data_IF_439158435725
#
_entry.id   IF_439158435725
#
_cell.length_a   1.000
_cell.length_b   1.000
_cell.length_c   1.000
_cell.angle_alpha   90.00
_cell.angle_beta   90.00
_cell.angle_gamma   90.00
#
_symmetry.space_group_name_H-M   'P 1'
#
loop_
_entity.id
_entity.type
_entity.pdbx_description
1 polymer ?
#
# COMPACT_ATOMS: atom_id res chain seq x y z
N UNK A 1 19.73 42.45 17.52
CA UNK A 1 19.11 41.20 17.90
C UNK A 1 18.71 40.13 16.81
N UNK A 2 19.29 39.24 16.49
CA UNK A 2 19.78 38.42 15.24
C UNK A 2 18.06 37.40 14.99
N UNK A 3 18.06 36.94 13.49
CA UNK A 3 17.20 36.25 12.70
C UNK A 3 17.35 34.89 13.69
N UNK A 4 15.94 35.17 13.77
CA UNK A 4 15.26 33.40 13.80
C UNK A 4 14.35 32.95 12.51
N UNK A 5 15.40 32.09 11.60
CA UNK A 5 14.46 31.50 10.42
C UNK A 5 14.70 30.29 11.23
N UNK A 6 13.23 29.83 11.31
CA UNK A 6 12.59 28.70 11.36
C UNK A 6 10.94 28.27 11.53
N UNK A 7 10.52 27.20 11.10
CA UNK A 7 9.18 26.89 10.34
C UNK A 7 8.40 27.44 9.73
N UNK A 8 8.47 27.02 8.48
CA UNK A 8 7.38 26.77 7.76
C UNK A 8 7.48 24.99 7.35
N UNK A 9 8.57 24.13 7.35
CA UNK A 9 8.86 23.40 6.16
C UNK A 9 7.80 22.15 6.61
N UNK A 10 7.18 22.15 8.20
CA UNK A 10 6.55 20.75 8.75
C UNK A 10 4.97 20.91 8.47
N UNK A 11 4.32 21.57 8.09
CA UNK A 11 3.03 21.98 8.06
C UNK A 11 3.07 20.98 6.43
N UNK A 12 3.78 21.86 5.31
CA UNK A 12 3.58 21.50 3.83
C UNK A 12 3.56 19.84 3.88
N UNK A 13 4.53 19.30 4.12
CA UNK A 13 4.67 17.77 4.66
C UNK A 13 3.58 17.19 5.01
N UNK A 14 3.38 17.19 6.47
CA UNK A 14 2.12 16.82 6.78
C UNK A 14 0.98 16.48 6.15
N UNK A 15 0.51 17.75 5.22
CA UNK A 15 -0.76 17.82 4.54
C UNK A 15 -0.54 16.94 2.91
N UNK A 16 0.86 17.18 2.37
CA UNK A 16 1.34 16.65 1.54
C UNK A 16 1.03 14.97 1.95
N UNK A 17 1.65 14.27 3.19
CA UNK A 17 1.56 13.01 3.51
C UNK A 17 -0.11 12.21 3.98
N UNK A 18 -0.75 13.27 4.25
CA UNK A 18 -2.62 13.64 4.87
C UNK A 18 -3.20 13.53 3.00
N UNK A 19 -2.81 14.07 1.74
CA UNK A 19 -3.36 13.64 0.77
C UNK A 19 -3.17 12.42 0.64
N UNK A 20 -1.67 12.13 0.15
CA UNK A 20 -1.28 10.66 -0.16
C UNK A 20 -1.70 9.46 0.70
N UNK A 21 -1.70 9.62 1.93
CA UNK A 21 -3.07 8.77 2.97
C UNK A 21 -4.45 8.63 1.91
N UNK A 22 -4.71 9.43 1.89
CA UNK A 22 -6.63 9.62 0.40
C UNK A 22 -6.14 9.55 -0.13
N UNK A 23 -4.91 9.30 -0.99
CA UNK A 23 -4.49 8.52 -2.18
C UNK A 23 -4.40 7.19 -2.27
N UNK A 24 -3.89 6.60 -0.92
CA UNK A 24 -4.06 5.35 -0.92
C UNK A 24 -5.53 4.56 -0.63
N UNK A 25 -6.02 5.56 -0.55
CA UNK A 25 -7.72 4.68 -0.40
C UNK A 25 -8.58 4.41 -1.87
N UNK A 26 -7.42 5.03 -3.01
CA UNK A 26 -7.99 4.62 -4.03
C UNK A 26 -7.81 3.14 -4.86
N UNK A 27 -7.25 2.41 -3.76
CA UNK A 27 -7.78 0.67 -3.56
C UNK A 27 -8.58 0.24 -3.99
N UNK A 28 -9.91 0.88 -2.98
CA UNK A 28 -11.20 0.04 -2.82
C UNK A 28 -11.36 -0.46 -4.74
N UNK A 29 -11.28 0.39 -5.06
CA UNK A 29 -11.42 -0.20 -6.68
C UNK A 29 -10.89 -1.41 -7.13
N UNK A 30 -9.73 -1.36 -6.92
CA UNK A 30 -8.82 -2.90 -6.99
C UNK A 30 -9.10 -4.01 -6.23
N UNK A 31 -9.81 -3.44 -5.13
CA UNK A 31 -10.23 -4.83 -3.86
C UNK A 31 -11.17 -5.44 -4.17
N UNK A 32 -12.22 -5.30 -5.70
CA UNK A 32 -12.56 -6.40 -6.22
C UNK A 32 -12.11 -7.12 -7.28
N UNK A 33 -11.31 -7.35 -7.15
CA UNK A 33 -10.30 -8.20 -8.08
C UNK A 33 -9.40 -8.91 -6.90
N UNK A 34 -9.02 -10.30 -7.44
CA UNK A 34 -8.20 -11.27 -7.01
C UNK A 34 -6.99 -10.68 -6.82
N UNK A 35 -5.79 -11.07 -5.86
CA UNK A 35 -4.48 -10.74 -5.85
C UNK A 35 -3.78 -10.12 -7.08
N UNK A 36 -3.68 -11.52 -7.54
CA UNK A 36 -3.36 -11.87 -8.76
C UNK A 36 -3.19 -10.65 -9.78
N UNK A 37 -4.82 -10.59 -10.00
CA UNK A 37 -5.12 -9.63 -11.19
C UNK A 37 -5.10 -8.02 -11.27
N UNK A 38 -4.77 -7.82 -9.82
CA UNK A 38 -4.97 -6.33 -9.43
C UNK A 38 -3.77 -5.38 -9.95
N UNK A 39 -2.44 -6.40 -10.49
CA UNK A 39 -1.07 -5.72 -10.93
C UNK A 39 -1.76 -5.81 -12.40
N UNK A 40 -2.37 -6.63 -13.02
CA UNK A 40 -2.73 -5.77 -14.76
C UNK A 40 -3.63 -5.19 -14.65
N UNK A 41 -4.71 -5.18 -13.63
CA UNK A 41 -5.48 -3.63 -13.72
C UNK A 41 -4.74 -2.70 -13.34
N UNK A 42 -4.25 -2.76 -12.44
CA UNK A 42 -3.12 -1.38 -11.83
C UNK A 42 -1.95 -1.11 -13.50
N UNK A 43 -1.54 -1.64 -14.14
CA UNK A 43 -0.18 -2.02 -14.91
C UNK A 43 -0.90 -1.20 -15.77
N UNK A 44 -2.47 -1.54 -16.43
CA UNK A 44 -3.43 -1.19 -17.37
C UNK A 44 -3.40 0.30 -17.71
N UNK A 45 -3.99 0.70 -16.32
CA UNK A 45 -4.41 1.97 -15.92
C UNK A 45 -2.84 3.22 -15.87
N UNK A 46 -2.01 3.02 -15.16
CA UNK A 46 -1.10 3.36 -15.26
C UNK A 46 0.17 3.48 -16.83
N UNK A 47 -0.24 2.84 -17.18
CA UNK A 47 0.53 2.59 -18.77
C UNK A 47 -0.05 3.76 -19.45
N UNK A 48 -1.88 4.20 -19.19
CA UNK A 48 -1.96 5.00 -20.21
C UNK A 48 -2.10 6.76 -19.58
N UNK A 49 -1.82 6.05 -18.03
CA UNK A 49 -1.91 7.76 -17.47
C UNK A 49 -0.55 8.40 -17.53
N UNK A 50 0.48 8.06 -17.84
CA UNK A 50 1.42 8.69 -18.40
C UNK A 50 1.72 9.63 -19.74
N UNK A 51 0.87 9.27 -20.42
CA UNK A 51 0.21 9.68 -21.92
C UNK A 51 -0.23 11.31 -21.35
N UNK A 52 0.10 12.44 -22.30
CA UNK A 52 -0.38 13.51 -21.36
C UNK A 52 -2.43 13.43 -22.33
N UNK A 53 -1.95 12.91 -23.22
CA UNK A 53 -3.66 12.93 -23.67
C UNK A 53 -4.30 12.09 -22.85
N UNK A 54 -4.08 11.59 -21.67
CA UNK A 54 -4.75 10.65 -20.89
C UNK A 54 -4.79 11.43 -19.58
N UNK A 55 -4.46 12.31 -19.15
CA UNK A 55 -4.69 12.97 -18.20
C UNK A 55 -5.76 13.76 -17.33
N UNK A 56 -7.10 13.73 -18.10
CA UNK A 56 -8.20 13.62 -17.85
C UNK A 56 -9.03 12.40 -17.09
N UNK A 57 -9.23 12.14 -15.93
CA UNK A 57 -9.62 10.89 -15.47
C UNK A 57 -10.71 10.21 -16.26
N UNK A 58 -12.09 10.84 -16.88
CA UNK A 58 -12.87 10.08 -18.05
C UNK A 58 -12.43 9.81 -19.18
N UNK A 59 -11.32 10.77 -19.67
CA UNK A 59 -10.88 10.09 -20.82
C UNK A 59 -9.75 9.32 -20.34
N UNK A 60 -9.09 8.78 -19.71
CA UNK A 60 -8.31 7.70 -19.14
C UNK A 60 -9.29 6.78 -19.16
N UNK A 61 -10.33 6.59 -18.36
CA UNK A 61 -11.26 5.38 -18.75
C UNK A 61 -11.63 4.93 -19.90
N UNK A 62 -12.29 5.79 -20.53
CA UNK A 62 -12.57 5.36 -22.10
C UNK A 62 -11.59 4.58 -22.61
N UNK A 63 -10.22 5.85 -22.35
CA UNK A 63 -9.04 4.93 -23.08
C UNK A 63 -8.91 3.46 -22.78
N UNK A 64 -9.08 3.13 -21.05
CA UNK A 64 -8.80 2.08 -20.48
C UNK A 64 -10.20 0.75 -21.62
N UNK A 65 -11.24 1.48 -21.11
CA UNK A 65 -12.13 0.56 -21.68
C UNK A 65 -11.87 0.67 -23.51
N UNK A 66 -11.65 1.19 -24.25
CA UNK A 66 -11.36 1.22 -25.52
C UNK A 66 -10.37 -0.20 -25.73
N UNK A 67 -9.03 -0.19 -24.97
CA UNK A 67 -8.04 -1.15 -24.78
C UNK A 67 -8.38 -2.28 -24.69
N UNK A 68 -9.27 -2.19 -23.54
CA UNK A 68 -10.13 -3.69 -22.66
C UNK A 68 -10.82 -4.30 -24.34
N UNK A 69 -11.97 -3.74 -24.89
CA UNK A 69 -12.08 -3.87 -26.37
C UNK A 69 -11.49 -4.69 -27.32
N UNK A 70 -10.20 -3.72 -27.62
CA UNK A 70 -9.58 -4.42 -28.21
C UNK A 70 -8.76 -5.91 -27.98
N UNK A 71 -8.36 -5.64 -26.67
CA UNK A 71 -7.53 -6.97 -26.08
C UNK A 71 -8.79 -7.98 -26.17
N UNK A 72 -9.79 -8.29 -25.71
CA UNK A 72 -11.24 -9.04 -26.11
C UNK A 72 -10.92 -9.41 -27.38
N UNK A 73 -10.97 -8.88 -28.02
CA UNK A 73 -11.32 -8.77 -29.83
C UNK A 73 -10.04 -10.45 -30.12
N UNK A 74 -9.29 -9.75 -29.71
CA UNK A 74 -7.77 -11.00 -29.45
C UNK A 74 -8.18 -12.25 -29.30
N UNK A 75 -7.55 -13.24 -30.27
CA UNK A 75 -7.89 -14.71 -30.28
C UNK A 75 -7.39 -15.69 -29.17
N UNK A 76 -5.99 -14.92 -29.01
CA UNK A 76 -4.71 -15.48 -28.09
C UNK A 76 -4.71 -15.12 -26.56
N UNK A 77 -5.72 -14.05 -26.05
CA UNK A 77 -5.41 -13.20 -24.73
C UNK A 77 -5.77 -14.23 -23.50
N UNK A 78 -5.17 -14.32 -22.64
CA UNK A 78 -4.87 -15.41 -21.41
C UNK A 78 -5.70 -14.65 -20.57
N UNK A 79 -5.83 -13.09 -20.40
CA UNK A 79 -7.12 -12.94 -19.39
C UNK A 79 -8.00 -12.24 -19.99
N UNK A 80 -8.98 -12.95 -20.84
CA UNK A 80 -10.30 -12.37 -20.91
C UNK A 80 -11.11 -12.50 -19.73
N UNK A 81 -11.28 -13.48 -19.27
CA UNK A 81 -12.15 -13.44 -17.74
C UNK A 81 -12.13 -12.47 -17.21
N UNK A 82 -10.76 -11.80 -16.69
CA UNK A 82 -10.61 -10.70 -15.76
C UNK A 82 -10.98 -9.31 -16.65
N UNK A 83 -10.81 -9.37 -18.23
CA UNK A 83 -11.51 -8.06 -18.69
C UNK A 83 -12.63 -7.73 -19.19
N UNK A 84 -13.66 -9.22 -19.23
CA UNK A 84 -14.97 -9.11 -18.91
C UNK A 84 -15.45 -8.35 -17.72
N UNK A 85 -14.60 -8.66 -16.97
CA UNK A 85 -15.44 -8.44 -15.71
C UNK A 85 -14.77 -7.05 -15.25
N UNK A 86 -13.60 -6.54 -15.48
CA UNK A 86 -13.11 -5.08 -15.17
C UNK A 86 -13.98 -4.16 -16.36
N UNK A 87 -14.45 -4.47 -17.30
CA UNK A 87 -15.26 -3.54 -18.64
C UNK A 87 -16.35 -3.18 -18.17
N UNK A 88 -17.32 -4.00 -17.15
CA UNK A 88 -18.49 -2.97 -16.33
C UNK A 88 -18.28 -2.07 -15.62
N UNK A 89 -17.24 -2.58 -14.27
CA UNK A 89 -16.53 -1.91 -13.52
C UNK A 89 -16.01 -0.42 -13.73
N UNK A 90 -15.90 -0.11 -14.94
CA UNK A 90 -15.21 1.13 -15.47
C UNK A 90 -16.34 2.60 -14.99
N UNK A 91 -17.79 1.99 -15.77
CA UNK A 91 -18.82 3.07 -15.03
C UNK A 91 -18.73 3.81 -13.47
N UNK A 92 -18.23 2.69 -12.71
CA UNK A 92 -18.59 2.87 -11.30
C UNK A 92 -17.89 4.37 -10.64
N UNK A 93 -18.21 5.19 -9.88
CA UNK A 93 -17.65 5.78 -8.87
C UNK A 93 -16.07 5.95 -8.55
N UNK A 94 -15.74 4.41 -8.01
CA UNK A 94 -14.86 3.95 -7.33
C UNK A 94 -13.61 4.07 -8.95
N UNK A 95 -14.09 3.40 -9.90
CA UNK A 95 -13.37 3.70 -10.93
C UNK A 95 -12.73 4.92 -11.39
N UNK A 96 -13.58 6.13 -11.74
CA UNK A 96 -13.15 7.15 -11.60
C UNK A 96 -12.56 7.47 -10.68
N UNK A 97 -12.65 7.52 -9.47
CA UNK A 97 -12.19 7.77 -7.93
C UNK A 97 -10.54 7.06 -8.42
N UNK A 98 -10.39 5.85 -8.91
CA UNK A 98 -8.81 5.10 -8.62
C UNK A 98 -7.93 5.29 -10.25
N UNK A 99 -8.95 6.56 -11.21
CA UNK A 99 -8.37 7.17 -11.97
C UNK A 99 -7.74 8.72 -11.75
N UNK A 100 -8.43 9.12 -11.15
CA UNK A 100 -7.93 10.24 -10.28
C UNK A 100 -6.61 9.83 -9.41
N UNK A 101 -6.91 8.79 -8.71
CA UNK A 101 -5.49 8.30 -8.06
C UNK A 101 -4.40 8.14 -8.85
N UNK A 102 -4.62 7.12 -9.42
CA UNK A 102 -3.42 7.23 -10.59
C UNK A 102 -2.91 8.58 -11.58
N UNK A 103 -3.54 9.33 -11.81
CA UNK A 103 -2.99 10.48 -12.46
C UNK A 103 -2.56 11.23 -11.46
N UNK A 104 -3.04 11.33 -10.24
CA UNK A 104 -2.12 12.03 -8.76
C UNK A 104 -0.69 11.38 -8.76
N UNK A 105 -0.59 10.26 -8.74
CA UNK A 105 0.31 9.25 -8.73
C UNK A 105 1.75 9.69 -9.54
N UNK A 106 1.17 9.36 -10.77
CA UNK A 106 1.92 10.12 -12.04
C UNK A 106 2.59 11.14 -12.05
N UNK A 107 1.96 12.07 -11.61
CA UNK A 107 2.49 13.72 -11.05
C UNK A 107 3.59 13.71 -10.43
N UNK A 108 3.59 12.43 -9.26
CA UNK A 108 4.76 12.96 -8.48
C UNK A 108 6.07 12.38 -9.04
N UNK A 109 7.10 13.32 -8.94
CA UNK A 109 8.45 12.89 -9.53
C UNK A 109 9.25 11.64 -9.42
N UNK A 110 9.72 10.95 -10.11
CA UNK A 110 10.08 9.73 -9.75
C UNK A 110 10.95 9.79 -8.78
N UNK A 111 11.26 10.73 -7.93
CA UNK A 111 12.53 10.40 -7.08
C UNK A 111 11.72 10.13 -5.76
N UNK A 112 11.15 11.09 -5.95
CA UNK A 112 9.77 11.06 -4.66
C UNK A 112 8.95 9.57 -4.44
N UNK A 113 8.91 9.54 -5.56
CA UNK A 113 7.77 8.11 -5.88
C UNK A 113 8.81 6.71 -5.23
N UNK A 114 9.96 6.75 -5.77
CA UNK A 114 10.96 5.93 -5.16
C UNK A 114 11.05 6.16 -3.54
N UNK A 115 11.18 6.97 -2.84
CA UNK A 115 11.31 7.72 -1.39
C UNK A 115 9.96 6.70 -1.22
N UNK A 116 8.64 7.22 -1.37
CA UNK A 116 7.68 7.10 -1.21
C UNK A 116 7.46 5.39 -0.40
N UNK A 117 7.75 4.66 -2.25
CA UNK A 117 8.06 3.49 -2.12
C UNK A 117 8.68 2.03 -1.41
N UNK A 118 9.46 2.79 -1.02
CA UNK A 118 10.90 2.43 -0.01
C UNK A 118 9.76 2.47 1.49
N UNK A 119 9.59 3.58 1.96
CA UNK A 119 8.95 3.66 3.14
C UNK A 119 7.51 3.24 3.25
N UNK A 120 6.59 2.99 2.11
CA UNK A 120 5.91 2.25 2.29
C UNK A 120 6.50 0.61 2.45
N UNK A 121 7.40 0.01 1.75
CA UNK A 121 7.77 -1.72 1.87
C UNK A 121 8.19 -1.41 3.16
N UNK A 122 9.05 -0.98 3.81
CA UNK A 122 9.43 -0.75 5.28
C UNK A 122 8.22 -0.78 6.34
N UNK A 123 7.39 -0.40 6.51
CA UNK A 123 6.35 -0.32 6.88
C UNK A 123 5.36 -1.38 6.89
N UNK A 124 5.06 -2.12 6.10
CA UNK A 124 4.66 -3.17 5.57
C UNK A 124 5.54 -4.33 6.13
N UNK A 125 6.78 -4.25 5.94
CA UNK A 125 7.87 -5.52 6.48
C UNK A 125 8.34 -5.37 8.29
N UNK A 126 7.87 -4.18 8.71
CA UNK A 126 8.02 -3.90 9.93
C UNK A 126 6.53 -4.70 10.47
N UNK A 127 5.22 -4.42 9.89
CA UNK A 127 4.06 -4.68 10.82
C UNK A 127 4.04 -5.94 10.34
N UNK A 128 4.41 -7.10 9.32
CA UNK A 128 4.45 -8.35 9.12
C UNK A 128 5.27 -9.39 10.13
N UNK A 129 6.58 -8.54 10.59
CA UNK A 129 7.48 -9.05 11.30
C UNK A 129 7.04 -8.81 13.35
N UNK A 130 6.55 -7.86 13.08
CA UNK A 130 5.26 -8.11 14.84
C UNK A 130 4.15 -8.39 14.64
N UNK A 131 3.16 -8.62 13.86
CA UNK A 131 2.20 -9.67 13.36
C UNK A 131 2.68 -11.23 13.74
N UNK A 132 4.07 -11.06 13.29
CA UNK A 132 4.36 -12.91 13.11
C UNK A 132 5.18 -13.12 14.73
N UNK A 133 5.23 -11.97 15.46
CA UNK A 133 5.70 -12.09 16.62
C UNK A 133 4.32 -11.59 17.48
N UNK A 134 3.74 -11.44 17.22
CA UNK A 134 2.37 -11.63 18.16
C UNK A 134 1.96 -12.87 18.04
N UNK A 135 1.83 -13.61 17.18
CA UNK A 135 0.93 -14.62 16.69
C UNK A 135 2.01 -16.05 17.02
N UNK A 136 3.08 -15.98 17.19
CA UNK A 136 4.47 -17.39 17.21
C UNK A 136 4.04 -17.33 18.59
N UNK A 137 4.45 -18.81 18.97
CA UNK A 137 4.29 -19.61 20.09
C UNK A 137 6.11 -18.75 20.84
N UNK A 138 5.77 -18.63 22.01
CA UNK A 138 7.29 -18.30 22.71
C UNK A 138 8.31 -19.21 22.59
N UNK A 139 9.38 -19.33 22.46
CA UNK A 139 10.95 -19.67 22.01
C UNK A 139 11.29 -20.84 23.63
N UNK A 140 11.60 -21.54 23.49
CA UNK A 140 12.36 -22.08 24.79
C UNK A 140 13.18 -21.27 25.20
N UNK A 141 14.04 -20.95 24.52
CA UNK A 141 14.84 -20.05 24.81
C UNK A 141 14.54 -18.82 25.78
N UNK A 142 13.48 -18.14 25.25
CA UNK A 142 12.82 -17.15 25.96
C UNK A 142 12.29 -17.58 27.15
N UNK A 143 11.66 -18.59 27.08
CA UNK A 143 10.84 -19.40 27.89
C UNK A 143 11.92 -19.54 29.57
N UNK A 144 12.80 -20.59 29.21
CA UNK A 144 14.59 -20.47 29.81
C UNK A 144 14.39 -19.40 30.29
N UNK A 145 14.88 -18.59 29.89
CA UNK A 145 15.65 -16.81 29.92
C UNK A 145 14.18 -16.42 31.18
N UNK A 146 13.08 -16.20 31.06
CA UNK A 146 12.09 -15.92 31.86
C UNK A 146 11.84 -16.37 33.08
N UNK A 147 12.17 -17.79 33.34
CA UNK A 147 12.15 -18.61 34.41
C UNK A 147 13.36 -18.34 35.57
N UNK A 148 14.35 -17.87 34.61
CA UNK A 148 15.96 -17.53 35.00
C UNK A 148 15.86 -16.21 35.68
N UNK A 149 15.06 -15.07 35.28
CA UNK A 149 14.53 -13.96 35.85
C UNK A 149 13.43 -14.04 37.13
N UNK A 150 12.96 -15.07 37.48
CA UNK A 150 12.04 -15.55 37.90
C UNK A 150 10.62 -15.26 37.71
N UNK A 151 10.24 -14.84 36.58
CA UNK A 151 9.01 -14.40 36.24
C UNK A 151 8.29 -15.85 35.97
N UNK A 152 7.35 -15.54 36.79
CA UNK A 152 6.05 -16.70 37.03
C UNK A 152 5.10 -16.45 36.33
N UNK A 153 4.77 -14.95 35.22
CA UNK A 153 3.93 -15.40 34.22
C UNK A 153 4.33 -15.96 32.88
N UNK A 154 2.91 -16.44 32.37
CA UNK A 154 3.62 -17.50 30.85
C UNK A 154 3.28 -16.67 29.89
N UNK A 155 4.03 -16.38 28.95
CA UNK A 155 4.20 -15.90 27.82
C UNK A 155 3.61 -16.35 27.11
N UNK A 156 2.21 -15.66 26.46
CA UNK A 156 1.31 -15.96 25.32
C UNK A 156 1.40 -16.31 23.87
N UNK A 157 2.69 -14.86 23.58
CA UNK A 157 3.70 -15.13 22.25
C UNK A 157 4.51 -14.81 22.48
N UNK A 158 5.41 -15.12 21.24
CA UNK A 158 6.70 -14.39 20.94
C UNK A 158 7.30 -13.07 21.36
N UNK A 159 5.94 -11.85 21.23
CA UNK A 159 6.36 -10.80 21.67
C UNK A 159 6.14 -10.59 22.95
N UNK A 160 5.09 -10.79 23.28
CA UNK A 160 4.79 -10.85 24.77
C UNK A 160 5.89 -11.63 25.78
N UNK A 161 6.83 -12.90 25.65
CA UNK A 161 8.07 -13.12 25.99
C UNK A 161 8.97 -12.05 26.09
N UNK A 162 8.99 -11.48 24.76
CA UNK A 162 9.96 -10.37 24.81
C UNK A 162 9.78 -9.31 25.61
N UNK A 163 8.63 -8.56 25.87
CA UNK A 163 8.27 -7.50 26.40
C UNK A 163 8.34 -8.03 28.18
N UNK A 164 8.04 -9.27 28.32
CA UNK A 164 8.30 -9.85 30.18
C UNK A 164 9.62 -9.57 30.02
N UNK A 165 10.79 -9.82 29.07
CA UNK A 165 11.58 -10.03 29.66
C UNK A 165 12.80 -8.74 29.76
N UNK A 166 12.12 -7.68 28.81
CA UNK A 166 12.41 -6.44 29.00
C UNK A 166 12.17 -5.67 30.59
N UNK A 167 10.44 -5.97 30.84
CA UNK A 167 10.60 -5.69 31.97
C UNK A 167 11.04 -6.16 33.35
N UNK A 168 11.28 -7.60 33.21
CA UNK A 168 12.22 -8.12 34.32
C UNK A 168 13.60 -7.96 34.31
N UNK A 169 14.37 -7.06 33.22
CA UNK A 169 15.31 -7.17 33.62
C UNK A 169 15.70 -5.45 34.17
N UNK A 170 14.57 -5.04 34.03
CA UNK A 170 14.70 -3.46 34.52
C UNK A 170 14.31 -3.62 36.22
N UNK A 171 13.79 -4.52 36.53
CA UNK A 171 14.17 -4.60 37.98
C UNK A 171 15.51 -5.17 38.58
#
# INVERSE_FOLDING_TARGET
>A
MPHEILNNHGSETSNELAQFAEANNGNDFLRRFSVEDRSIVSHLFHQWAKKKAFQDPKRLLDKVSFVIDERLRQKRNKNKDLLNTLKPCLSCVEALQYAQYVLRWEQIPADKRAHLMREKQEHFLKLKIENAMCSATPTAKQISYLKKLGCTVTPTSRLHASHLIEQYKSL
#
